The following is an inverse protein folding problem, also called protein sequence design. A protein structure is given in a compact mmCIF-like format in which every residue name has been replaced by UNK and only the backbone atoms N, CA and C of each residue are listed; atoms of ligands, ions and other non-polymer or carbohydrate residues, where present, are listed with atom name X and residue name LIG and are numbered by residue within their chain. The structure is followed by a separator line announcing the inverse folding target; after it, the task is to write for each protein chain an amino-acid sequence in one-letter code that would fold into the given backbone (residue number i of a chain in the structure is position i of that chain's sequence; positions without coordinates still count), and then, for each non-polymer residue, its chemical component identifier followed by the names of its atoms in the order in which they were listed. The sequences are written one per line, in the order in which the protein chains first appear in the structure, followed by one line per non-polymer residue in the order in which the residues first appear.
data_IF_925440208714
#
_entry.id   IF_925440208714
#
_cell.length_a   1.000
_cell.length_b   1.000
_cell.length_c   1.000
_cell.angle_alpha   90.00
_cell.angle_beta   90.00
_cell.angle_gamma   90.00
#
_symmetry.space_group_name_H-M   'P 1'
#
loop_
_entity.id
_entity.type
_entity.pdbx_description
1 polymer ?
#
# COMPACT_ATOMS: atom_id res chain seq x y z
N UNK A 1 -25.40 -2.25 -7.86
CA UNK A 1 -24.54 -3.17 -7.36
C UNK A 1 -22.95 -3.18 -7.43
N UNK A 2 -21.96 -3.89 -6.66
CA UNK A 2 -21.17 -2.93 -6.05
C UNK A 2 -19.97 -4.59 -6.11
N UNK A 3 -19.25 -4.81 -7.06
CA UNK A 3 -18.40 -5.86 -6.98
C UNK A 3 -16.93 -5.26 -6.74
N UNK A 4 -16.07 -6.05 -5.97
CA UNK A 4 -14.43 -5.80 -6.06
C UNK A 4 -14.23 -4.53 -5.56
N UNK A 5 -15.14 -3.41 -5.21
CA UNK A 5 -15.26 -2.22 -4.80
C UNK A 5 -15.60 -1.17 -5.46
N UNK A 6 -15.90 -1.57 -6.61
CA UNK A 6 -16.75 -1.28 -8.21
C UNK A 6 -17.96 -1.27 -8.04
N UNK A 7 -18.75 -0.30 -8.70
CA UNK A 7 -19.95 -0.24 -9.28
C UNK A 7 -19.89 -0.51 -10.29
N UNK A 8 -21.31 -1.77 -10.44
CA UNK A 8 -21.10 -2.65 -12.02
C UNK A 8 -22.92 -3.29 -11.58
N UNK A 9 -22.66 -3.32 -13.04
CA UNK A 9 -24.25 -3.54 -13.88
C UNK A 9 -24.69 -4.91 -14.80
N UNK A 10 -25.13 -5.81 -14.11
CA UNK A 10 -25.88 -6.75 -15.53
C UNK A 10 -26.03 -6.52 -17.08
N UNK A 11 -25.81 -7.87 -17.83
CA UNK A 11 -25.96 -6.86 -19.24
C UNK A 11 -27.68 -6.89 -19.40
N UNK A 12 -28.65 -7.49 -18.66
CA UNK A 12 -30.02 -7.65 -18.76
C UNK A 12 -30.23 -5.81 -18.04
N UNK A 13 -29.63 -5.41 -17.16
CA UNK A 13 -29.72 -4.30 -16.47
C UNK A 13 -29.41 -2.96 -17.66
N UNK A 14 -27.64 -3.16 -18.10
CA UNK A 14 -27.43 -2.16 -19.19
C UNK A 14 -28.49 -1.96 -20.20
N UNK A 15 -28.81 -3.58 -20.86
CA UNK A 15 -29.70 -3.20 -21.83
C UNK A 15 -30.87 -2.74 -21.66
N UNK A 16 -31.62 -2.60 -20.65
CA UNK A 16 -32.91 -1.95 -19.67
C UNK A 16 -32.76 -0.29 -20.16
N UNK A 17 -31.41 0.10 -19.23
CA UNK A 17 -31.03 1.19 -19.51
C UNK A 17 -30.71 2.05 -20.81
N UNK A 18 -29.88 1.20 -21.53
CA UNK A 18 -29.96 1.51 -23.08
C UNK A 18 -31.35 1.65 -24.01
N UNK A 19 -32.34 0.95 -23.74
CA UNK A 19 -33.48 0.69 -24.49
C UNK A 19 -33.42 -0.30 -25.77
N UNK A 20 -32.79 -1.15 -25.27
CA UNK A 20 -31.88 -2.17 -26.14
C UNK A 20 -32.03 -3.84 -25.90
N UNK A 21 -31.56 -4.59 -26.24
CA UNK A 21 -31.92 -6.05 -25.74
C UNK A 21 -30.64 -6.53 -25.42
N UNK A 22 -30.39 -7.80 -24.26
CA UNK A 22 -29.21 -8.20 -23.82
C UNK A 22 -28.39 -9.02 -24.71
N UNK A 23 -28.93 -9.81 -25.60
CA UNK A 23 -28.55 -10.03 -26.95
C UNK A 23 -27.99 -9.24 -27.82
N UNK A 24 -28.42 -7.92 -27.76
CA UNK A 24 -27.51 -6.58 -28.47
C UNK A 24 -26.44 -6.54 -28.13
N UNK A 25 -26.48 -6.09 -26.70
CA UNK A 25 -25.14 -5.83 -25.67
C UNK A 25 -24.05 -6.63 -25.89
N UNK A 26 -24.33 -8.02 -25.79
CA UNK A 26 -23.68 -9.32 -25.92
C UNK A 26 -23.16 -9.40 -27.19
N UNK A 27 -23.62 -8.77 -28.90
CA UNK A 27 -22.99 -9.12 -29.72
C UNK A 27 -22.18 -8.50 -30.04
N UNK A 28 -22.67 -6.72 -29.72
CA UNK A 28 -21.89 -5.81 -29.87
C UNK A 28 -20.11 -6.04 -28.55
N UNK A 29 -20.38 -6.48 -28.08
CA UNK A 29 -19.18 -6.61 -27.18
C UNK A 29 -18.47 -7.54 -27.59
N UNK A 30 -18.95 -8.92 -27.94
CA UNK A 30 -18.00 -9.91 -29.33
C UNK A 30 -17.65 -9.15 -30.70
N UNK A 31 -18.24 -8.23 -30.95
CA UNK A 31 -17.65 -7.60 -32.58
C UNK A 31 -16.62 -6.69 -31.84
N UNK A 32 -16.35 -6.08 -30.94
CA UNK A 32 -15.37 -5.09 -30.53
C UNK A 32 -14.79 -5.32 -29.42
N UNK A 33 -14.48 -7.21 -29.17
CA UNK A 33 -14.07 -7.39 -27.80
C UNK A 33 -12.48 -6.76 -27.24
N UNK A 34 -11.87 -6.65 -28.26
CA UNK A 34 -10.50 -5.82 -28.42
C UNK A 34 -10.29 -4.46 -28.47
N UNK A 35 -11.69 -3.38 -27.79
CA UNK A 35 -12.17 -2.84 -27.35
C UNK A 35 -12.78 -2.92 -25.65
N UNK A 36 -12.26 -3.94 -25.29
CA UNK A 36 -12.77 -4.05 -23.65
C UNK A 36 -11.49 -4.65 -23.00
N UNK A 37 -11.21 -4.71 -21.83
CA UNK A 37 -10.27 -5.52 -20.99
C UNK A 37 -11.23 -5.16 -19.42
N UNK A 38 -10.65 -6.73 -19.54
CA UNK A 38 -11.26 -7.36 -18.40
C UNK A 38 -10.45 -6.43 -17.00
N UNK A 39 -11.07 -6.55 -16.07
CA UNK A 39 -11.25 -5.47 -14.76
C UNK A 39 -11.02 -4.56 -14.68
N UNK A 40 -11.16 -3.75 -15.93
CA UNK A 40 -11.50 -1.99 -16.37
C UNK A 40 -12.81 -1.87 -16.84
N UNK A 41 -13.19 -2.40 -18.02
CA UNK A 41 -14.46 -2.42 -18.61
C UNK A 41 -15.81 -3.34 -18.43
N UNK A 42 -15.32 -4.62 -17.96
CA UNK A 42 -15.80 -5.87 -17.35
C UNK A 42 -15.49 -6.86 -16.10
N UNK A 43 -16.06 -7.73 -15.52
CA UNK A 43 -15.38 -8.76 -14.91
C UNK A 43 -16.58 -9.99 -15.13
N UNK A 44 -15.88 -10.83 -15.72
CA UNK A 44 -16.82 -12.11 -16.11
C UNK A 44 -16.66 -13.06 -14.93
N UNK A 45 -17.59 -13.60 -14.30
CA UNK A 45 -17.90 -14.26 -13.26
C UNK A 45 -18.32 -15.40 -13.78
N UNK A 46 -17.41 -16.67 -13.35
CA UNK A 46 -17.80 -18.12 -13.80
C UNK A 46 -17.82 -19.03 -12.28
N UNK A 47 -18.32 -20.52 -12.39
CA UNK A 47 -18.16 -21.33 -11.51
C UNK A 47 -18.85 -20.50 -10.23
N UNK A 48 -18.41 -21.21 -9.02
CA UNK A 48 -19.03 -20.57 -8.00
C UNK A 48 -18.97 -19.55 -7.39
N UNK A 49 -18.20 -18.68 -7.75
CA UNK A 49 -18.57 -16.94 -7.43
C UNK A 49 -19.92 -16.77 -8.54
N UNK A 50 -20.73 -17.33 -9.04
CA UNK A 50 -22.17 -17.11 -9.69
C UNK A 50 -22.72 -17.32 -9.08
N UNK A 51 -23.00 -18.32 -8.38
CA UNK A 51 -23.98 -18.35 -7.36
C UNK A 51 -23.68 -17.84 -5.87
N UNK A 52 -22.41 -17.14 -5.43
CA UNK A 52 -22.16 -16.49 -4.59
C UNK A 52 -22.74 -15.29 -4.10
N UNK A 53 -22.53 -14.80 -5.52
CA UNK A 53 -23.37 -13.28 -6.33
C UNK A 53 -24.89 -13.91 -6.16
N UNK A 54 -25.02 -14.18 -6.97
CA UNK A 54 -27.03 -14.35 -6.40
C UNK A 54 -27.25 -14.30 -5.95
N UNK A 55 -27.05 -15.69 -4.02
CA UNK A 55 -27.54 -15.38 -2.75
C UNK A 55 -26.68 -13.97 -2.22
N UNK A 56 -25.88 -12.93 -2.61
CA UNK A 56 -25.42 -11.68 -2.35
C UNK A 56 -26.32 -10.70 -2.38
N UNK A 57 -27.12 -10.83 -3.83
CA UNK A 57 -27.69 -9.95 -4.42
C UNK A 57 -29.54 -10.35 -4.94
N UNK A 58 -30.27 -10.53 -4.13
CA UNK A 58 -31.61 -10.91 -4.11
C UNK A 58 -32.52 -10.19 -5.50
N UNK A 59 -31.89 -9.01 -5.28
CA UNK A 59 -32.72 -7.69 -6.52
C UNK A 59 -32.42 -8.13 -7.53
N UNK A 60 -31.57 -8.48 -7.97
CA UNK A 60 -31.39 -8.54 -9.28
C UNK A 60 -31.89 -9.95 -9.97
N UNK A 61 -32.27 -9.94 -10.85
CA UNK A 61 -32.75 -11.29 -11.85
C UNK A 61 -31.76 -12.09 -12.57
N UNK A 62 -30.82 -12.14 -12.00
CA UNK A 62 -29.79 -13.33 -12.61
C UNK A 62 -30.03 -14.64 -12.89
N UNK A 63 -30.67 -15.17 -14.37
CA UNK A 63 -30.88 -16.21 -14.82
C UNK A 63 -30.23 -17.39 -13.86
N UNK A 64 -31.18 -18.42 -13.06
CA UNK A 64 -30.62 -19.85 -12.32
C UNK A 64 -29.93 -20.39 -13.02
N UNK A 65 -29.63 -20.70 -14.13
CA UNK A 65 -28.93 -21.33 -15.20
C UNK A 65 -27.76 -20.43 -15.94
N UNK A 66 -27.64 -19.56 -15.37
CA UNK A 66 -26.39 -19.17 -16.24
C UNK A 66 -24.83 -19.81 -15.67
N UNK A 67 -24.24 -20.04 -16.52
CA UNK A 67 -23.04 -20.39 -15.83
C UNK A 67 -21.69 -19.24 -15.91
N UNK A 68 -22.15 -18.80 -17.03
CA UNK A 68 -20.60 -17.24 -16.47
C UNK A 68 -21.83 -15.82 -16.75
N UNK A 69 -21.30 -15.22 -15.94
CA UNK A 69 -22.09 -13.88 -15.82
C UNK A 69 -21.09 -12.49 -16.27
N UNK A 70 -20.91 -11.51 -17.20
CA UNK A 70 -20.59 -10.67 -17.33
C UNK A 70 -21.32 -9.13 -16.46
N UNK A 71 -20.45 -8.60 -15.53
CA UNK A 71 -20.95 -7.50 -14.66
C UNK A 71 -19.43 -6.28 -15.57
N UNK A 72 -20.76 -4.83 -15.89
CA UNK A 72 -20.24 -4.24 -16.50
C UNK A 72 -19.67 -2.95 -15.70
N UNK A 73 -19.06 -2.38 -15.61
CA UNK A 73 -18.33 -1.23 -14.64
C UNK A 73 -18.99 -0.13 -15.77
N UNK A 74 -18.74 1.27 -14.85
CA UNK A 74 -19.14 2.39 -15.37
C UNK A 74 -18.84 3.03 -16.76
N UNK A 75 -17.22 2.42 -16.98
CA UNK A 75 -16.90 2.44 -18.16
C UNK A 75 -16.84 1.33 -18.85
N UNK A 76 -16.98 0.39 -18.60
CA UNK A 76 -17.80 -0.58 -19.76
C UNK A 76 -19.47 -0.55 -20.67
N UNK A 77 -19.58 0.17 -19.20
CA UNK A 77 -21.29 0.81 -19.81
C UNK A 77 -20.98 2.25 -20.75
N UNK A 78 -20.63 2.76 -20.66
CA UNK A 78 -20.00 4.00 -21.29
C UNK A 78 -19.40 3.51 -22.94
N UNK A 79 -18.95 2.06 -22.83
CA UNK A 79 -17.91 1.86 -23.95
C UNK A 79 -19.46 1.07 -25.05
N UNK A 80 -20.02 0.73 -24.36
CA UNK A 80 -21.57 0.49 -24.97
C UNK A 80 -21.82 1.42 -25.03
N UNK A 81 -22.41 2.25 -24.51
CA UNK A 81 -23.42 4.00 -24.98
C UNK A 81 -22.92 4.20 -26.66
N UNK A 82 -21.20 4.29 -26.82
CA UNK A 82 -20.70 5.05 -27.84
C UNK A 82 -21.03 3.79 -29.38
N UNK A 83 -21.42 2.18 -29.17
CA UNK A 83 -21.73 1.40 -30.26
C UNK A 83 -23.45 1.44 -30.38
N UNK A 84 -24.17 1.95 -28.97
CA UNK A 84 -25.58 1.75 -29.21
C UNK A 84 -26.44 3.18 -30.04
N UNK A 85 -26.83 3.10 -30.90
CA UNK A 85 -27.65 4.00 -31.71
C UNK A 85 -28.63 4.37 -31.37
N UNK A 86 -29.51 3.94 -29.66
CA UNK A 86 -30.69 4.29 -29.14
C UNK A 86 -30.61 5.86 -28.36
N UNK A 87 -31.57 5.94 -28.51
CA UNK A 87 -31.87 7.42 -27.75
C UNK A 87 -31.38 7.35 -26.68
N UNK A 88 -31.83 6.32 -25.89
CA UNK A 88 -31.20 6.18 -23.93
C UNK A 88 -29.46 6.37 -24.35
N UNK A 89 -28.76 6.02 -25.43
CA UNK A 89 -27.17 5.76 -25.31
C UNK A 89 -27.21 7.10 -25.85
N UNK A 90 -28.12 8.14 -26.27
CA UNK A 90 -27.63 9.38 -26.79
C UNK A 90 -27.38 10.36 -26.16
N UNK A 91 -28.66 10.14 -25.22
CA UNK A 91 -28.77 10.52 -23.50
C UNK A 91 -27.83 10.84 -23.01
N UNK A 92 -27.34 9.11 -22.78
CA UNK A 92 -26.13 8.86 -21.66
C UNK A 92 -24.66 9.47 -22.09
N UNK A 93 -24.90 9.98 -23.57
CA UNK A 93 -23.24 10.04 -24.00
C UNK A 93 -23.61 12.06 -23.75
N UNK A 94 -24.97 12.90 -23.72
CA UNK A 94 -25.21 14.33 -23.94
C UNK A 94 -24.23 14.53 -22.55
N UNK A 95 -24.50 13.61 -21.52
CA UNK A 95 -25.08 13.76 -19.91
C UNK A 95 -23.24 13.41 -19.89
N UNK A 96 -22.32 12.84 -20.57
CA UNK A 96 -20.80 12.75 -20.45
C UNK A 96 -20.48 13.77 -20.82
N UNK A 97 -20.85 14.13 -21.89
CA UNK A 97 -20.35 15.34 -22.80
C UNK A 97 -20.53 16.55 -21.74
N UNK A 98 -21.43 16.92 -21.31
CA UNK A 98 -22.01 17.93 -20.81
C UNK A 98 -21.21 17.66 -19.27
N UNK A 99 -20.89 16.61 -18.25
CA UNK A 99 -19.82 16.02 -17.46
C UNK A 99 -18.42 16.97 -17.58
N UNK A 100 -18.17 16.11 -19.01
CA UNK A 100 -16.68 16.63 -19.40
C UNK A 100 -16.70 17.99 -19.86
N UNK A 101 -17.32 18.63 -20.40
CA UNK A 101 -17.19 20.30 -20.42
C UNK A 101 -17.40 21.21 -19.03
N UNK A 102 -18.26 20.47 -18.67
CA UNK A 102 -18.51 21.10 -17.52
C UNK A 102 -17.71 21.07 -16.14
N UNK A 103 -17.17 19.62 -15.95
CA UNK A 103 -15.04 19.56 -15.13
C UNK A 103 -14.85 20.46 -15.38
N UNK A 104 -14.02 21.05 -16.59
CA UNK A 104 -13.84 21.87 -17.36
C UNK A 104 -13.65 23.58 -16.60
N UNK A 105 -14.73 23.68 -16.47
CA UNK A 105 -15.52 24.63 -16.17
C UNK A 105 -15.27 24.75 -14.45
N UNK A 106 -16.16 23.97 -13.67
CA UNK A 106 -15.49 23.82 -12.23
C UNK A 106 -14.72 23.43 -11.37
N UNK A 107 -14.03 22.19 -12.20
CA UNK A 107 -12.96 22.28 -11.54
C UNK A 107 -11.00 22.99 -11.53
N UNK A 108 -11.70 23.89 -12.67
CA UNK A 108 -10.06 24.77 -13.21
C UNK A 108 -9.29 24.06 -13.25
N UNK A 109 -9.14 22.83 -14.49
CA UNK A 109 -8.39 22.47 -15.25
C UNK A 109 -8.28 23.25 -16.70
N UNK A 110 -8.05 24.54 -16.01
CA UNK A 110 -7.83 25.36 -17.10
C UNK A 110 -6.52 25.27 -17.75
N UNK A 111 -5.90 24.23 -18.49
CA UNK A 111 -5.00 24.69 -19.02
C UNK A 111 -4.57 25.91 -18.96
N UNK A 112 -3.34 26.38 -18.90
CA UNK A 112 -3.19 27.74 -19.23
C UNK A 112 -3.46 28.75 -20.36
N UNK A 113 -4.25 29.44 -20.22
CA UNK A 113 -4.44 29.87 -21.56
C UNK A 113 -3.68 29.98 -22.27
N UNK A 114 -2.97 29.57 -23.24
CA UNK A 114 -1.75 29.19 -24.30
C UNK A 114 -1.54 30.69 -24.94
N UNK A 115 -2.35 31.33 -25.13
CA UNK A 115 -2.06 32.73 -26.06
C UNK A 115 -1.80 33.93 -24.86
N UNK A 116 -1.73 33.88 -23.85
CA UNK A 116 -1.13 34.70 -22.91
C UNK A 116 0.58 33.88 -22.31
N UNK A 117 1.80 34.77 -22.58
CA UNK A 117 2.74 34.32 -22.34
C UNK A 117 2.73 34.56 -21.13
N UNK A 118 2.36 34.99 -20.16
CA UNK A 118 2.44 35.86 -18.74
C UNK A 118 1.67 34.69 -17.70
N UNK A 119 0.84 34.10 -17.86
CA UNK A 119 0.11 33.29 -17.36
C UNK A 119 0.62 32.06 -17.60
N UNK A 120 1.45 31.23 -18.87
CA UNK A 120 1.69 30.37 -19.12
C UNK A 120 3.59 30.00 -18.22
N UNK A 121 4.09 31.15 -18.30
CA UNK A 121 5.40 31.23 -17.14
C UNK A 121 5.38 31.19 -16.17
N UNK A 122 4.67 31.51 -15.65
CA UNK A 122 3.93 31.30 -13.89
C UNK A 122 3.73 29.38 -13.80
N UNK A 123 2.74 29.06 -14.52
CA UNK A 123 2.45 27.49 -14.42
C UNK A 123 3.85 27.01 -14.44
N UNK A 124 4.12 27.08 -15.49
CA UNK A 124 5.60 26.36 -15.71
C UNK A 124 6.38 26.78 -14.24
N UNK A 125 6.22 27.95 -13.88
CA UNK A 125 7.45 27.88 -12.56
C UNK A 125 7.02 27.29 -11.48
N UNK A 126 5.81 26.86 -10.96
CA UNK A 126 5.05 26.59 -10.75
C UNK A 126 5.45 24.63 -10.44
N UNK A 127 4.80 24.31 -11.66
CA UNK A 127 5.55 23.04 -11.98
C UNK A 127 6.84 22.65 -11.56
N UNK A 128 7.39 23.66 -11.90
CA UNK A 128 9.11 23.07 -12.00
C UNK A 128 9.30 23.02 -10.40
N UNK A 129 8.67 24.26 -9.37
CA UNK A 129 9.34 24.08 -8.13
C UNK A 129 8.55 23.43 -7.29
N UNK A 130 7.33 22.46 -7.77
CA UNK A 130 6.44 21.04 -7.30
C UNK A 130 7.27 20.12 -7.60
N UNK A 131 7.88 19.80 -9.10
CA UNK A 131 9.04 19.02 -9.63
C UNK A 131 10.47 18.90 -8.45
N UNK A 132 10.67 19.96 -8.22
CA UNK A 132 11.99 20.08 -7.58
C UNK A 132 11.78 19.62 -6.03
N UNK A 133 10.76 19.95 -5.64
CA UNK A 133 10.21 19.92 -4.32
C UNK A 133 9.80 18.46 -4.11
N UNK A 134 9.21 17.47 -5.12
CA UNK A 134 8.88 16.29 -5.42
C UNK A 134 10.47 15.23 -5.28
N UNK A 135 11.26 15.79 -5.90
CA UNK A 135 12.42 15.52 -6.18
C UNK A 135 13.46 15.38 -5.18
N UNK A 136 13.28 16.19 -4.53
CA UNK A 136 14.27 16.33 -3.18
C UNK A 136 13.43 15.35 -2.18
N UNK A 137 12.74 15.64 -1.87
CA UNK A 137 11.51 14.68 -0.73
C UNK A 137 11.93 13.10 -1.28
N UNK A 138 12.17 12.71 -2.71
CA UNK A 138 12.30 11.47 -2.90
C UNK A 138 14.05 10.79 -3.03
N UNK A 139 14.27 11.73 -2.93
CA UNK A 139 16.49 11.48 -2.65
C UNK A 139 16.49 12.04 -1.37
N UNK A 140 15.74 12.20 -0.12
CA UNK A 140 15.75 11.99 1.24
C UNK A 140 15.32 10.71 1.06
N UNK A 141 14.30 10.46 1.20
CA UNK A 141 13.76 9.06 1.12
C UNK A 141 14.60 7.76 0.47
N UNK A 142 15.70 8.06 -0.79
CA UNK A 142 16.16 7.04 -0.91
C UNK A 142 17.42 6.91 -0.20
N UNK A 143 17.88 8.46 0.72
CA UNK A 143 19.24 8.44 1.02
C UNK A 143 18.51 7.43 2.53
N UNK A 144 17.40 7.57 3.01
CA UNK A 144 17.14 6.81 4.11
C UNK A 144 17.22 5.28 4.17
N UNK A 145 17.16 5.19 3.04
CA UNK A 145 16.46 3.59 2.42
C UNK A 145 18.18 2.88 2.62
N UNK A 146 18.79 3.52 1.92
CA UNK A 146 20.28 2.91 1.17
C UNK A 146 21.08 2.96 2.64
N UNK A 147 20.79 3.74 3.54
CA UNK A 147 21.21 3.72 4.88
C UNK A 147 20.82 2.68 5.48
N UNK A 148 19.30 2.68 5.46
CA UNK A 148 18.87 1.27 6.44
C UNK A 148 19.47 -0.08 5.80
N UNK A 149 19.29 -0.16 4.34
CA UNK A 149 20.29 -1.24 3.82
C UNK A 149 21.51 -1.25 4.10
N UNK A 150 22.22 -0.33 4.18
CA UNK A 150 23.46 -0.81 5.19
C UNK A 150 23.74 -1.53 6.24
N UNK A 151 22.50 -0.57 6.86
CA UNK A 151 22.85 -0.91 8.72
C UNK A 151 22.12 -2.47 9.00
N UNK A 152 21.11 -3.22 8.10
CA UNK A 152 20.17 -3.83 8.06
C UNK A 152 20.60 -5.09 7.23
N UNK A 153 20.83 -6.33 8.01
CA UNK A 153 21.29 -7.29 7.45
C UNK A 153 19.84 -8.86 8.35
N UNK A 154 20.11 -9.78 7.30
CA UNK A 154 18.67 -10.25 7.43
C UNK A 154 19.23 -11.76 8.55
N UNK A 155 18.16 -11.69 10.18
CA UNK A 155 18.68 -12.10 11.27
C UNK A 155 19.59 -11.84 11.96
N UNK A 156 19.48 -10.60 12.48
CA UNK A 156 19.75 -9.55 13.55
C UNK A 156 18.56 -9.50 14.59
N UNK A 157 19.00 -9.67 15.52
CA UNK A 157 18.33 -9.31 16.78
C UNK A 157 18.26 -7.86 17.11
N UNK A 158 17.16 -7.13 17.53
CA UNK A 158 16.75 -5.78 17.72
C UNK A 158 18.27 -5.18 18.38
N UNK A 159 18.78 -5.68 19.45
CA UNK A 159 19.83 -4.91 20.30
C UNK A 159 21.11 -5.06 19.07
N UNK A 160 21.19 -6.01 18.43
CA UNK A 160 22.21 -6.32 17.40
C UNK A 160 21.86 -5.30 16.59
N UNK A 161 21.06 -4.84 15.94
CA UNK A 161 20.67 -3.67 14.82
C UNK A 161 21.02 -2.15 15.63
N UNK A 162 20.24 -2.30 16.46
CA UNK A 162 20.96 -1.08 17.58
C UNK A 162 22.06 -0.96 18.12
N UNK A 163 23.38 -1.73 17.84
CA UNK A 163 24.94 -1.44 18.20
C UNK A 163 25.21 -0.92 17.16
N UNK A 164 24.77 -0.98 15.74
CA UNK A 164 24.88 -0.07 14.57
C UNK A 164 24.73 1.05 14.53
N UNK A 165 23.78 1.51 15.32
CA UNK A 165 23.28 2.99 15.81
C UNK A 165 24.14 3.60 16.81
N UNK A 166 24.72 4.98 16.13
CA UNK A 166 25.56 5.79 16.90
C UNK A 166 24.82 5.89 18.15
N UNK A 167 25.65 6.47 19.51
CA UNK A 167 25.06 6.66 20.57
C UNK A 167 23.65 6.23 21.56
N UNK A 168 23.42 5.00 20.47
CA UNK A 168 22.14 4.20 21.41
C UNK A 168 23.07 3.19 22.49
N UNK A 169 22.13 3.01 23.36
CA UNK A 169 22.55 2.38 24.23
C UNK A 169 21.88 1.00 24.95
N UNK A 170 23.15 0.25 24.25
CA UNK A 170 22.34 -1.07 24.03
C UNK A 170 21.70 -2.11 24.92
N UNK A 171 22.18 -1.84 26.47
CA UNK A 171 21.67 -2.22 27.25
C UNK A 171 20.26 -2.16 27.83
N UNK A 172 20.09 -0.90 27.18
CA UNK A 172 18.09 -0.09 27.60
C UNK A 172 17.27 -1.09 26.71
N UNK A 173 17.90 -1.32 25.74
CA UNK A 173 17.17 -1.34 24.05
C UNK A 173 15.66 -3.05 24.86
N UNK A 174 16.12 -3.94 24.88
CA UNK A 174 15.62 -5.27 25.43
C UNK A 174 14.22 -4.35 26.24
N UNK A 175 14.36 -3.27 27.47
CA UNK A 175 13.76 -2.77 28.46
C UNK A 175 12.76 -1.47 27.63
N UNK A 176 13.27 -0.89 26.84
CA UNK A 176 12.29 0.03 26.24
C UNK A 176 11.31 -0.87 25.21
N UNK A 177 11.77 -2.05 24.36
CA UNK A 177 11.33 -3.20 23.39
C UNK A 177 9.86 -3.64 24.12
N UNK A 178 10.41 -3.72 25.53
CA UNK A 178 9.49 -4.23 26.85
C UNK A 178 8.07 -2.63 26.77
N UNK A 179 8.72 -1.50 26.93
CA UNK A 179 7.55 -0.45 27.40
C UNK A 179 7.00 -0.21 25.82
N UNK A 180 7.83 -0.44 24.74
CA UNK A 180 6.72 -0.43 23.30
C UNK A 180 6.07 -1.61 23.18
N UNK A 181 5.76 -2.36 24.24
CA UNK A 181 4.95 -3.71 24.07
C UNK A 181 5.23 -4.91 23.30
N UNK A 182 6.61 -4.95 22.49
CA UNK A 182 7.23 -6.11 21.78
C UNK A 182 7.12 -7.05 22.29
N UNK A 183 8.25 -6.86 23.38
CA UNK A 183 8.79 -8.13 24.29
C UNK A 183 8.22 -7.94 25.79
N UNK A 184 8.30 -9.53 25.83
CA UNK A 184 8.18 -9.64 27.04
C UNK A 184 9.44 -10.43 28.00
N UNK A 185 9.40 -10.90 29.14
CA UNK A 185 10.38 -11.60 29.76
C UNK A 185 9.56 -13.07 29.91
N UNK A 186 9.99 -14.22 29.63
CA UNK A 186 9.41 -15.71 29.99
C UNK A 186 9.94 -16.38 30.81
N UNK A 187 10.75 -15.88 31.64
CA UNK A 187 11.22 -15.98 32.84
C UNK A 187 11.50 -14.56 33.76
N UNK A 188 10.31 -14.14 34.08
CA UNK A 188 10.68 -12.99 35.38
C UNK A 188 11.77 -13.30 36.70
N UNK A 189 11.22 -14.34 37.30
CA UNK A 189 12.19 -14.59 38.39
C UNK A 189 13.24 -15.02 38.32
N UNK A 190 13.84 -15.91 36.88
CA UNK A 190 15.05 -16.16 36.41
C UNK A 190 16.02 -15.12 36.67
N UNK A 191 17.31 -15.44 36.82
CA UNK A 191 18.52 -15.11 36.90
C UNK A 191 19.13 -14.37 36.08
N UNK A 192 18.35 -14.84 34.69
CA UNK A 192 18.48 -14.03 33.25
C UNK A 192 17.69 -14.28 32.18
N UNK A 193 16.75 -12.88 31.88
CA UNK A 193 15.68 -12.45 31.08
C UNK A 193 15.58 -13.44 29.95
N UNK A 194 14.54 -14.19 29.68
CA UNK A 194 14.08 -14.92 28.25
C UNK A 194 13.12 -14.07 27.36
N UNK A 195 13.86 -13.08 26.41
CA UNK A 195 13.19 -12.34 25.95
C UNK A 195 12.59 -12.93 24.98
N UNK A 196 10.78 -12.54 24.55
CA UNK A 196 9.82 -13.33 23.88
C UNK A 196 9.48 -11.98 22.92
N UNK A 197 8.90 -12.69 21.95
CA UNK A 197 7.82 -11.58 20.95
C UNK A 197 6.51 -11.78 21.29
N UNK A 198 5.76 -10.39 21.63
CA UNK A 198 4.44 -10.40 21.74
C UNK A 198 3.67 -10.49 20.30
N UNK A 199 2.14 -11.23 20.11
CA UNK A 199 2.16 -12.16 18.97
C UNK A 199 1.94 -10.88 17.84
N UNK A 200 1.38 -9.76 18.40
CA UNK A 200 1.12 -8.30 17.61
C UNK A 200 2.87 -7.98 16.95
N UNK A 201 3.53 -7.98 17.60
CA UNK A 201 5.01 -7.43 16.87
C UNK A 201 5.92 -8.84 16.50
N UNK A 202 5.09 -10.02 16.31
CA UNK A 202 5.60 -10.87 15.63
C UNK A 202 5.31 -10.97 14.31
N UNK A 203 3.72 -10.39 14.61
CA UNK A 203 3.56 -10.69 12.88
C UNK A 203 3.98 -8.98 12.11
N UNK A 204 4.15 -8.34 12.73
CA UNK A 204 4.83 -6.66 12.00
C UNK A 204 6.25 -6.75 12.02
N UNK A 205 7.01 -6.77 12.68
CA UNK A 205 8.04 -5.92 13.68
C UNK A 205 9.34 -6.98 13.72
N UNK A 206 8.98 -8.60 14.18
CA UNK A 206 10.41 -9.22 14.76
C UNK A 206 9.23 -10.16 14.04
N UNK A 207 10.35 -11.70 14.70
CA UNK A 207 9.97 -13.21 14.25
C UNK A 207 10.71 -13.85 15.62
N UNK A 208 10.38 -14.86 15.54
CA UNK A 208 11.09 -15.77 16.84
C UNK A 208 11.99 -17.13 16.17
N UNK A 209 13.29 -16.80 16.22
CA UNK A 209 13.89 -18.52 15.86
C UNK A 209 14.10 -19.42 16.94
N UNK A 210 13.52 -20.74 17.14
CA UNK A 210 13.53 -21.45 17.99
C UNK A 210 14.97 -21.93 17.86
N UNK A 211 15.35 -22.71 19.18
CA UNK A 211 16.87 -23.57 18.84
C UNK A 211 16.45 -24.72 20.03
N UNK A 212 16.80 -25.72 19.83
CA UNK A 212 17.00 -26.90 20.82
C UNK A 212 18.46 -26.48 21.21
N UNK A 213 18.59 -26.27 22.55
CA UNK A 213 19.79 -26.62 23.53
C UNK A 213 20.33 -27.94 24.47
N UNK A 214 21.12 -28.70 23.60
CA UNK A 214 21.23 -29.60 24.78
C UNK A 214 22.61 -29.77 25.42
N UNK A 215 22.84 -28.92 26.45
CA UNK A 215 23.53 -29.22 27.51
C UNK A 215 24.38 -30.27 27.59
N UNK A 216 25.39 -30.93 28.05
CA UNK A 216 26.31 -32.33 28.74
C UNK A 216 25.98 -32.50 29.44
N UNK A 217 24.86 -31.82 30.48
CA UNK A 217 25.13 -32.47 31.74
C UNK A 217 23.68 -32.07 32.12
N UNK A 218 22.53 -31.34 31.45
CA UNK A 218 21.32 -31.41 31.94
C UNK A 218 20.55 -31.33 30.67
N UNK A 219 19.18 -31.19 31.23
CA UNK A 219 17.72 -32.23 30.13
C UNK A 219 17.99 -30.37 28.91
N UNK A 220 17.35 -31.16 27.57
CA UNK A 220 17.28 -30.36 26.28
C UNK A 220 16.49 -29.42 26.71
N UNK A 221 16.45 -28.16 26.36
CA UNK A 221 15.59 -26.92 26.63
C UNK A 221 15.58 -26.40 25.16
N UNK A 222 14.26 -25.98 24.74
CA UNK A 222 13.95 -24.77 23.52
C UNK A 222 14.29 -23.50 24.33
N UNK A 223 15.19 -22.63 23.31
CA UNK A 223 15.43 -21.38 23.74
C UNK A 223 14.72 -20.53 22.65
N UNK A 224 13.86 -19.33 22.55
CA UNK A 224 13.87 -18.40 21.49
C UNK A 224 14.71 -17.23 21.30
N UNK A 225 14.40 -16.50 20.25
CA UNK A 225 15.31 -15.38 20.17
C UNK A 225 14.64 -14.76 18.72
N UNK A 226 14.13 -13.69 19.81
CA UNK A 226 13.84 -12.23 19.13
C UNK A 226 14.32 -11.53 17.62
N UNK A 227 14.84 -11.72 15.92
CA UNK A 227 14.90 -11.62 14.80
C UNK A 227 13.86 -10.66 14.55
N UNK A 228 14.86 -9.39 14.10
CA UNK A 228 14.05 -7.91 13.44
C UNK A 228 14.12 -8.25 12.31
N UNK A 229 12.44 -7.70 11.74
CA UNK A 229 12.06 -8.13 10.48
C UNK A 229 12.48 -6.48 9.63
N UNK A 230 12.41 -6.00 8.35
CA UNK A 230 13.01 -4.82 8.01
C UNK A 230 11.82 -3.73 8.03
N UNK A 231 10.61 -4.01 7.98
CA UNK A 231 9.69 -3.10 8.81
C UNK A 231 9.70 -2.90 10.20
N UNK A 232 10.59 -3.96 10.93
CA UNK A 232 10.65 -3.59 12.61
C UNK A 232 12.04 -2.66 12.50
N UNK A 233 12.85 -2.99 11.50
CA UNK A 233 14.19 -2.01 11.43
C UNK A 233 13.75 -0.53 11.43
N UNK A 234 12.63 -0.53 10.13
CA UNK A 234 12.38 0.61 9.75
C UNK A 234 11.90 1.78 10.85
N UNK A 235 11.28 0.87 11.75
CA UNK A 235 10.12 1.65 12.67
C UNK A 235 11.13 2.18 13.61
N UNK A 236 11.85 1.38 13.97
CA UNK A 236 13.52 1.57 15.21
C UNK A 236 14.05 2.54 14.70
N UNK A 237 14.33 2.21 13.64
CA UNK A 237 15.54 3.87 12.55
C UNK A 237 14.92 5.18 12.20
N UNK A 238 13.22 5.19 12.59
CA UNK A 238 12.59 6.47 12.51
C UNK A 238 12.31 6.72 13.78
N UNK A 239 12.96 5.88 15.01
CA UNK A 239 12.62 6.52 16.22
C UNK A 239 13.54 6.94 17.16
N UNK A 240 14.92 6.46 16.51
CA UNK A 240 16.14 6.99 16.08
C UNK A 240 16.30 8.52 15.89
N UNK A 241 15.94 8.60 14.83
CA UNK A 241 16.01 9.70 14.45
C UNK A 241 15.29 10.76 14.75
N UNK A 242 14.24 10.26 15.61
CA UNK A 242 13.42 11.28 16.86
C UNK A 242 13.83 11.09 18.15
N UNK A 243 15.09 10.66 18.53
CA UNK A 243 15.88 10.86 19.63
C UNK A 243 15.11 10.12 20.48
N UNK A 244 14.07 9.08 20.14
CA UNK A 244 13.23 8.36 20.95
C UNK A 244 13.81 7.23 21.60
N UNK A 245 14.86 6.65 21.16
CA UNK A 245 16.17 5.30 21.94
C UNK A 245 16.42 5.72 23.10
N UNK A 246 16.50 4.70 23.89
CA UNK A 246 17.31 4.93 25.29
C UNK A 246 18.79 5.51 24.35
N UNK A 247 19.24 6.75 24.47
CA UNK A 247 20.94 7.54 24.19
C UNK A 247 21.49 6.81 25.35
N UNK A 248 22.87 6.93 24.97
CA UNK A 248 23.98 7.12 26.02
C UNK A 248 24.05 8.58 26.66
N UNK A 249 24.44 8.84 28.22
CA UNK A 249 24.60 10.12 28.40
C UNK A 249 25.70 10.52 27.88
N UNK A 250 26.80 9.98 27.27
CA UNK A 250 28.09 10.26 26.45
C UNK A 250 27.57 11.25 25.00
N UNK A 251 25.97 10.69 24.47
CA UNK A 251 25.42 10.83 23.34
C UNK A 251 25.92 12.52 22.82
N UNK A 252 26.74 13.07 22.22
CA UNK A 252 27.05 14.31 21.55
C UNK A 252 26.01 15.02 20.57
N UNK A 253 24.58 14.26 20.14
CA UNK A 253 23.32 14.70 19.41
C UNK A 253 23.73 14.20 18.07
N UNK A 254 24.76 13.95 17.68
CA UNK A 254 25.04 13.12 16.04
C UNK A 254 24.95 11.80 15.96
N UNK A 255 23.71 11.52 15.17
CA UNK A 255 23.78 10.56 14.13
C UNK A 255 24.39 9.55 12.95
N UNK A 256 25.51 10.90 12.61
CA UNK A 256 26.66 10.02 11.90
C UNK A 256 27.78 9.52 12.53
N UNK A 257 28.38 8.68 12.25
CA UNK A 257 29.61 7.99 12.39
C UNK A 257 30.63 8.23 11.91
N UNK A 258 31.08 9.78 12.65
CA UNK A 258 32.25 10.57 12.16
C UNK A 258 32.98 10.31 12.99
N UNK A 259 34.00 9.93 12.30
CA UNK A 259 35.45 9.59 12.78
C UNK A 259 35.72 10.55 11.82
N UNK A 260 35.34 10.68 10.74
CA UNK A 260 36.88 11.58 10.05
C UNK A 260 36.22 12.84 9.43
N UNK A 261 35.84 13.70 10.49
CA UNK A 261 36.01 14.91 11.07
C UNK A 261 36.67 15.44 12.20
N UNK A 262 37.47 14.64 13.07
CA UNK A 262 37.94 15.15 14.14
C UNK A 262 39.49 15.03 13.35
N UNK A 263 39.72 16.50 13.23
CA UNK A 263 41.67 16.54 13.01
C UNK A 263 41.92 16.03 13.87
N UNK A 264 43.05 15.70 13.42
CA UNK A 264 44.67 15.86 14.24
C UNK A 264 44.86 17.26 14.66
N UNK A 265 45.16 17.03 15.62
CA UNK A 265 45.86 18.07 16.78
C UNK A 265 46.85 17.92 18.04
N UNK A 266 47.85 16.74 17.66
CA UNK A 266 48.89 16.80 18.78
C UNK A 266 49.80 15.38 17.88
#
# INVERSE_FOLDING_TARGET
MTYRNQRVVTTESLASGYGTTAQNITNNFNRNKMRFVEGKHYFRIEGDEVENLRNSFSSVQISSKARSLYLWTERGASRHAKMLETELAWDFFEQLEDHYFNLREVHGVMLPNMSDPITLARAWADAMEAKQQAEALTHQQAEYIEHLESLFTDGLSPVQFCKRLNGVNTSKISAWLVSMNWLYDDNPEGRSAQWRVRSYARDKYLTEKSSKVSPNSAVSFTTYQPVLLREGATWIYKNYLKGKLPMKVTWNGSFTHDKELAGGDN
#
